data_IF_559063167947
#
_entry.id   IF_559063167947
#
_cell.length_a   1.000
_cell.length_b   1.000
_cell.length_c   1.000
_cell.angle_alpha   90.00
_cell.angle_beta   90.00
_cell.angle_gamma   90.00
#
_symmetry.space_group_name_H-M   'P 1'
#
loop_
_entity.id
_entity.type
_entity.pdbx_description
1 polymer ?
#
# COMPACT_ATOMS: atom_id res chain seq x y z
N UNK A 1 18.80 3.53 -13.90
CA UNK A 1 18.99 2.53 -13.55
C UNK A 1 17.79 1.72 -13.21
N UNK A 2 17.85 0.56 -13.12
CA UNK A 2 16.14 -0.72 -12.96
C UNK A 2 16.47 -0.81 -11.54
N UNK A 3 15.30 -0.32 -11.04
CA UNK A 3 15.18 -0.45 -9.58
C UNK A 3 15.02 -2.10 -9.04
N UNK A 4 15.79 -2.49 -8.58
CA UNK A 4 15.42 -4.29 -8.45
C UNK A 4 14.44 -3.86 -7.38
N UNK A 5 13.04 -3.89 -6.87
CA UNK A 5 11.87 -4.34 -6.02
C UNK A 5 12.12 -5.28 -5.28
N UNK A 6 12.81 -6.27 -5.68
CA UNK A 6 13.19 -7.63 -5.01
C UNK A 6 13.62 -7.54 -3.90
N UNK A 7 14.82 -6.54 -3.98
CA UNK A 7 15.89 -6.13 -2.95
C UNK A 7 15.44 -4.93 -2.27
N UNK A 8 14.51 -4.44 -2.02
CA UNK A 8 13.80 -3.50 -1.23
C UNK A 8 13.22 -4.45 0.22
N UNK A 9 13.64 -3.46 1.45
CA UNK A 9 13.23 -4.47 2.43
C UNK A 9 12.59 -2.76 3.71
N UNK A 10 12.54 -2.20 3.46
CA UNK A 10 12.39 -1.12 3.92
C UNK A 10 11.92 0.30 3.39
N UNK A 11 11.45 1.04 4.37
CA UNK A 11 10.51 2.50 3.83
C UNK A 11 11.10 3.05 3.10
N UNK A 12 13.29 3.17 3.84
CA UNK A 12 13.99 4.74 2.89
C UNK A 12 14.31 3.76 1.51
N UNK A 13 14.28 2.43 1.06
CA UNK A 13 14.49 2.33 -0.31
C UNK A 13 12.87 2.54 -1.12
N UNK A 14 11.68 2.40 -0.67
CA UNK A 14 10.98 2.74 -1.21
C UNK A 14 10.68 4.16 -1.97
N UNK A 15 11.26 4.69 -0.37
CA UNK A 15 11.25 6.52 -0.70
C UNK A 15 12.46 6.42 -1.87
N UNK A 16 13.57 6.04 -1.85
CA UNK A 16 14.51 6.42 -2.56
C UNK A 16 13.64 5.54 -4.55
N UNK A 17 12.81 4.39 -4.33
CA UNK A 17 12.33 4.09 -5.75
C UNK A 17 11.16 4.98 -6.17
N UNK A 18 10.66 5.47 -5.49
CA UNK A 18 9.26 6.55 -5.60
C UNK A 18 9.44 7.54 -4.67
N UNK A 19 10.43 8.47 -4.98
CA UNK A 19 10.78 9.74 -4.18
C UNK A 19 8.95 10.86 -4.10
N UNK A 20 8.92 10.99 -5.55
CA UNK A 20 7.81 11.95 -5.58
C UNK A 20 6.45 11.73 -5.08
N UNK A 21 6.19 10.30 -4.81
CA UNK A 21 5.12 9.65 -4.25
C UNK A 21 5.15 9.78 -2.69
N UNK A 22 6.06 9.38 -1.90
CA UNK A 22 6.45 9.00 -1.17
C UNK A 22 6.82 10.02 0.07
N UNK A 23 7.77 10.87 -0.42
CA UNK A 23 8.28 12.49 0.36
C UNK A 23 7.51 13.12 0.30
N UNK A 24 6.08 12.88 0.00
CA UNK A 24 4.66 14.27 0.89
C UNK A 24 3.78 13.55 2.15
N UNK A 25 4.31 12.56 2.00
CA UNK A 25 3.56 11.47 2.67
C UNK A 25 4.00 11.41 4.21
N UNK A 26 3.15 11.59 5.27
CA UNK A 26 3.77 11.43 6.45
C UNK A 26 4.55 9.83 6.73
N UNK A 27 5.45 9.78 7.91
CA UNK A 27 6.07 8.97 8.00
C UNK A 27 4.95 7.32 8.15
N UNK A 28 3.73 7.36 8.69
CA UNK A 28 2.91 6.45 9.16
C UNK A 28 2.62 6.05 7.78
N UNK A 29 2.35 6.96 6.92
CA UNK A 29 1.60 6.71 5.41
C UNK A 29 2.93 5.83 4.80
N UNK A 30 4.12 6.16 4.83
CA UNK A 30 5.06 5.95 3.59
C UNK A 30 5.33 4.46 4.04
N UNK A 31 5.34 4.31 5.96
CA UNK A 31 5.12 2.61 6.10
C UNK A 31 4.00 1.70 5.51
N UNK A 32 3.24 2.56 5.69
CA UNK A 32 1.74 1.59 5.30
C UNK A 32 2.21 1.58 3.29
N UNK A 33 2.24 2.13 3.23
CA UNK A 33 2.42 2.27 1.40
C UNK A 33 3.58 1.01 0.88
N UNK A 34 4.81 1.47 1.78
CA UNK A 34 6.19 0.70 1.64
C UNK A 34 5.69 -1.09 1.90
N UNK A 35 4.89 -1.34 2.89
CA UNK A 35 4.21 -2.53 3.18
C UNK A 35 3.32 -3.31 2.05
N UNK A 36 2.98 -2.01 1.69
CA UNK A 36 1.56 -2.61 0.40
C UNK A 36 2.55 -3.02 -1.15
N UNK A 37 3.36 -2.30 -1.37
CA UNK A 37 4.45 -2.30 -2.57
C UNK A 37 5.34 -3.55 -1.95
N UNK A 38 5.56 -3.71 -0.65
CA UNK A 38 6.24 -4.94 -0.39
C UNK A 38 5.83 -6.32 -1.25
N UNK A 39 4.62 -5.92 -0.67
CA UNK A 39 3.31 -7.35 -0.65
C UNK A 39 3.52 -7.95 -1.72
N UNK A 40 3.11 -6.65 -3.24
CA UNK A 40 2.65 -7.00 -4.23
C UNK A 40 4.02 -7.42 -4.82
N UNK A 41 4.86 -6.97 -4.80
CA UNK A 41 6.63 -7.63 -5.07
C UNK A 41 7.06 -8.64 -5.15
N UNK A 42 6.71 -8.93 -3.50
CA UNK A 42 6.56 -10.37 -3.39
C UNK A 42 5.70 -11.19 -3.91
N UNK A 43 4.61 -10.94 -4.60
CA UNK A 43 3.95 -11.73 -5.25
C UNK A 43 4.05 -11.63 -6.76
N UNK A 44 5.42 -10.82 -7.46
CA UNK A 44 5.77 -10.76 -8.62
C UNK A 44 4.90 -9.58 -8.95
N UNK A 45 4.42 -8.73 -8.75
CA UNK A 45 3.83 -7.80 -9.08
C UNK A 45 5.11 -6.52 -8.85
N UNK A 46 4.75 -5.47 -10.44
CA UNK A 46 5.74 -4.42 -10.51
C UNK A 46 5.13 -3.05 -10.41
N UNK A 47 5.47 -2.77 -9.52
CA UNK A 47 4.85 -1.45 -9.20
C UNK A 47 4.96 -0.55 -9.94
N UNK A 48 3.95 0.25 -10.97
CA UNK A 48 4.61 1.45 -11.34
C UNK A 48 4.58 2.90 -10.79
N UNK A 49 5.04 4.22 -11.24
CA UNK A 49 4.71 5.11 -10.50
C UNK A 49 3.09 5.35 -10.57
N UNK A 50 2.75 5.00 -11.49
CA UNK A 50 0.83 5.45 -11.26
C UNK A 50 0.27 4.37 -9.94
N UNK A 51 0.91 3.44 -9.94
CA UNK A 51 0.06 2.65 -8.95
C UNK A 51 0.48 3.20 -7.33
N UNK A 52 2.13 3.58 -7.45
CA UNK A 52 2.29 3.92 -6.46
C UNK A 52 1.65 5.45 -5.97
N UNK A 53 1.61 5.79 -6.92
CA UNK A 53 0.72 7.64 -6.63
C UNK A 53 -0.66 6.73 -6.18
N UNK A 54 -1.45 5.70 -6.88
CA UNK A 54 -2.65 5.71 -6.33
C UNK A 54 -2.41 5.00 -4.98
N UNK A 55 -1.88 4.20 -4.53
CA UNK A 55 -1.62 3.85 -2.99
C UNK A 55 -0.88 4.90 -2.19
N UNK A 56 -0.62 5.78 -2.90
CA UNK A 56 0.17 7.40 -1.88
C UNK A 56 -1.21 8.14 -1.87
N UNK A 57 -2.32 8.57 -2.92
CA UNK A 57 -3.37 8.92 -2.40
C UNK A 57 -4.13 8.29 -1.78
N UNK A 58 -4.41 6.71 -1.57
CA UNK A 58 -5.00 6.33 -0.94
C UNK A 58 -4.33 6.15 0.90
N UNK A 59 -2.93 6.35 1.16
CA UNK A 59 -2.55 6.06 2.30
C UNK A 59 -2.79 7.74 2.54
N UNK A 60 -2.62 8.70 1.71
CA UNK A 60 -2.73 10.22 2.39
C UNK A 60 -4.22 10.59 2.59
N UNK A 61 -5.44 9.67 2.12
CA UNK A 61 -6.78 10.20 1.89
C UNK A 61 -7.51 9.34 2.71
N UNK A 62 -6.93 8.11 3.36
CA UNK A 62 -7.77 7.14 4.35
C UNK A 62 -6.84 6.74 5.68
N UNK A 63 -7.14 7.20 6.65
CA UNK A 63 -7.56 7.12 7.75
C UNK A 63 -9.10 6.94 7.93
N UNK A 64 -10.02 5.99 7.33
CA UNK A 64 -10.99 5.92 8.37
C UNK A 64 -10.13 4.23 8.73
N UNK A 65 -10.59 4.00 10.36
CA UNK A 65 -10.33 3.02 10.64
C UNK A 65 -11.12 1.40 10.43
N UNK A 66 -10.90 0.76 9.36
CA UNK A 66 -11.00 -0.01 8.63
C UNK A 66 -10.65 -1.28 9.40
N UNK A 67 -11.18 -1.18 10.85
CA UNK A 67 -10.67 -2.05 12.04
C UNK A 67 -11.63 -3.42 11.61
N UNK A 68 -10.61 -4.43 11.75
CA UNK A 68 -10.75 -5.45 11.01
C UNK A 68 -12.24 -6.22 11.43
N UNK A 69 -13.05 -5.51 12.18
CA UNK A 69 -14.07 -5.34 12.16
C UNK A 69 -15.01 -5.17 11.33
N UNK A 70 -15.22 -3.93 10.40
CA UNK A 70 -15.82 -3.96 9.04
C UNK A 70 -15.43 -5.36 8.01
N UNK A 71 -14.24 -5.63 7.81
CA UNK A 71 -13.94 -7.03 7.35
C UNK A 71 -14.83 -8.38 7.83
N UNK A 72 -14.82 -8.21 8.78
CA UNK A 72 -15.82 -9.28 9.92
C UNK A 72 -17.58 -9.32 9.68
N UNK A 73 -17.78 -7.81 9.30
CA UNK A 73 -19.33 -8.01 9.51
C UNK A 73 -20.15 -7.71 8.00
N UNK A 74 -19.05 -7.31 6.90
CA UNK A 74 -19.46 -8.10 5.40
C UNK A 74 -19.51 -9.33 4.96
N UNK A 75 -18.61 -10.39 5.85
CA UNK A 75 -18.80 -11.65 5.83
C UNK A 75 -20.26 -11.82 6.37
N UNK A 76 -20.47 -11.41 7.22
CA UNK A 76 -22.06 -12.07 7.59
C UNK A 76 -23.65 -11.63 6.99
N UNK A 77 -22.82 -9.94 6.61
CA UNK A 77 -24.26 -9.91 5.79
C UNK A 77 -24.55 -10.84 4.52
N UNK A 78 -23.57 -11.13 3.57
CA UNK A 78 -23.82 -12.57 2.81
C UNK A 78 -24.01 -13.38 2.66
N UNK A 79 -24.87 -13.88 4.13
CA UNK A 79 -25.37 -15.53 4.38
C UNK A 79 -26.95 -15.13 4.46
N UNK A 80 -27.46 -14.23 3.98
CA UNK A 80 -29.33 -14.10 3.71
C UNK A 80 -29.91 -13.29 2.41
N UNK A 81 -29.43 -13.60 1.56
CA UNK A 81 -30.55 -13.58 0.64
C UNK A 81 -30.93 -14.73 -0.39
N UNK A 82 -30.90 -15.69 -0.11
CA UNK A 82 -32.01 -16.71 -1.27
C UNK A 82 -32.98 -17.37 -0.59
#
# INVERSE_FOLDING_TARGET
MAVNFNTIRGVDQWVDAFPEQLQPLDSAQRADLAEALALGVHEGWKPTAEDAQALADQAAGKRPELTIQDCMEAAKESTKSE
#
